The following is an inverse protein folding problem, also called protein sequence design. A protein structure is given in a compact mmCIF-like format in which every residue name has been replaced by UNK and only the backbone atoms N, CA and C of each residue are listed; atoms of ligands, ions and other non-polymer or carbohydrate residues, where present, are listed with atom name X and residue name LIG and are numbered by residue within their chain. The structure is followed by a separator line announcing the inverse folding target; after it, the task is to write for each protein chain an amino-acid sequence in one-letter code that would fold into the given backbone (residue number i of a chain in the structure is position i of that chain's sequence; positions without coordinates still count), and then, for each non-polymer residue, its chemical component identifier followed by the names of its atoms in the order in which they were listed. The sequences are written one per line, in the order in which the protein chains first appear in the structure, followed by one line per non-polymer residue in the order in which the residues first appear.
data_IF_418565467013
#
_entry.id   IF_418565467013
#
_cell.length_a   1.000
_cell.length_b   1.000
_cell.length_c   1.000
_cell.angle_alpha   90.00
_cell.angle_beta   90.00
_cell.angle_gamma   90.00
#
_symmetry.space_group_name_H-M   'P 1'
#
loop_
_entity.id
_entity.type
_entity.pdbx_description
1 polymer ?
#
# COMPACT_ATOMS: atom_id res chain seq x y z
N UNK A 1 -27.31 7.12 -58.98
CA UNK A 1 -27.94 7.63 -57.55
C UNK A 1 -27.23 7.20 -56.53
N UNK A 2 -25.86 7.41 -56.16
CA UNK A 2 -25.23 6.77 -55.04
C UNK A 2 -25.67 7.61 -53.91
N UNK A 3 -26.08 6.77 -52.69
CA UNK A 3 -26.95 7.43 -51.66
C UNK A 3 -25.68 7.36 -50.54
N UNK A 4 -24.91 8.36 -50.22
CA UNK A 4 -24.14 8.02 -49.38
C UNK A 4 -24.60 7.31 -47.90
N UNK A 5 -23.50 6.58 -47.40
CA UNK A 5 -23.82 5.88 -46.09
C UNK A 5 -24.03 7.13 -45.09
N UNK A 6 -24.31 7.15 -43.86
CA UNK A 6 -24.70 7.75 -42.75
C UNK A 6 -23.32 7.69 -42.08
N UNK A 7 -22.69 8.69 -41.57
CA UNK A 7 -21.32 8.83 -41.09
C UNK A 7 -21.96 7.72 -39.54
N UNK A 8 -20.75 6.83 -39.48
CA UNK A 8 -21.43 5.89 -38.11
C UNK A 8 -20.71 6.95 -36.69
N UNK A 9 -21.99 7.30 -36.07
CA UNK A 9 -20.93 8.29 -34.89
C UNK A 9 -20.30 6.99 -33.71
N UNK A 10 -19.28 7.71 -33.63
CA UNK A 10 -18.36 7.25 -32.64
C UNK A 10 -18.90 6.96 -31.16
N UNK A 11 -19.41 6.00 -30.38
CA UNK A 11 -19.94 6.16 -29.66
C UNK A 11 -18.80 6.89 -28.34
N UNK A 12 -19.30 8.24 -27.66
CA UNK A 12 -18.83 9.01 -26.65
C UNK A 12 -18.37 8.04 -25.50
N UNK A 13 -17.50 8.03 -24.70
CA UNK A 13 -16.88 7.02 -23.63
C UNK A 13 -17.94 7.83 -22.76
N UNK A 14 -19.02 7.43 -22.17
CA UNK A 14 -19.48 7.44 -20.66
C UNK A 14 -18.91 6.60 -19.65
N UNK A 15 -18.45 7.34 -19.02
CA UNK A 15 -18.14 7.01 -17.58
C UNK A 15 -19.37 6.72 -16.41
N UNK A 16 -19.26 5.50 -15.94
CA UNK A 16 -20.17 4.87 -15.21
C UNK A 16 -20.70 5.88 -13.82
N UNK A 17 -21.90 5.88 -14.31
CA UNK A 17 -22.70 6.27 -13.07
C UNK A 17 -22.40 5.97 -11.54
N UNK A 18 -22.39 6.43 -10.40
CA UNK A 18 -21.88 6.05 -9.24
C UNK A 18 -23.17 5.32 -8.92
N UNK A 19 -23.51 4.04 -8.21
CA UNK A 19 -24.88 3.17 -8.24
C UNK A 19 -24.43 2.83 -6.38
N UNK A 20 -25.69 2.65 -5.78
CA UNK A 20 -25.58 2.51 -4.33
C UNK A 20 -24.65 1.31 -3.76
N UNK A 21 -24.33 0.04 -4.78
CA UNK A 21 -23.15 -0.63 -4.72
C UNK A 21 -22.21 0.35 -5.03
N UNK A 22 -21.75 0.53 -5.59
CA UNK A 22 -20.32 1.62 -5.78
C UNK A 22 -20.37 2.44 -4.31
N UNK A 23 -21.28 2.88 -4.10
CA UNK A 23 -21.39 3.36 -2.37
C UNK A 23 -20.76 2.41 -1.51
N UNK A 24 -21.66 1.62 -1.23
CA UNK A 24 -20.94 0.27 -0.05
C UNK A 24 -19.79 -0.20 -0.50
N UNK A 25 -19.47 -0.37 -1.84
CA UNK A 25 -17.86 -1.11 -1.54
C UNK A 25 -17.09 0.16 -1.01
N UNK A 26 -17.21 1.83 -1.39
CA UNK A 26 -16.52 2.62 -0.61
C UNK A 26 -16.65 2.62 0.79
N UNK A 27 -17.71 2.55 1.12
CA UNK A 27 -17.64 2.37 2.83
C UNK A 27 -17.01 1.36 3.18
N UNK A 28 -17.01 0.20 2.87
CA UNK A 28 -16.34 -1.13 3.26
C UNK A 28 -15.11 -1.12 2.97
N UNK A 29 -14.25 -0.40 2.01
CA UNK A 29 -13.06 0.27 1.58
C UNK A 29 -12.69 0.59 3.31
N UNK A 30 -13.52 1.83 2.79
CA UNK A 30 -13.07 2.77 3.96
C UNK A 30 -13.00 2.46 5.36
N UNK A 31 -13.97 1.94 6.01
CA UNK A 31 -13.92 1.28 7.09
C UNK A 31 -12.69 0.41 7.53
N UNK A 32 -12.59 -0.66 6.17
CA UNK A 32 -11.44 -1.35 6.49
C UNK A 32 -9.87 -0.79 6.16
N UNK A 33 -9.58 0.29 5.56
CA UNK A 33 -8.54 0.90 5.70
C UNK A 33 -8.48 1.75 7.24
N UNK A 34 -9.80 2.34 7.71
CA UNK A 34 -9.26 3.05 9.14
C UNK A 34 -9.29 1.92 10.38
N UNK A 35 -9.91 1.03 10.07
CA UNK A 35 -9.49 -0.57 10.98
C UNK A 35 -7.93 -0.73 10.93
N UNK A 36 -7.46 -1.02 9.87
CA UNK A 36 -6.47 -1.50 9.73
C UNK A 36 -4.82 -0.41 10.13
N UNK A 37 -5.40 0.95 9.82
CA UNK A 37 -4.58 1.91 10.04
C UNK A 37 -4.98 2.81 11.47
N UNK A 38 -5.73 2.45 12.18
CA UNK A 38 -6.18 2.74 13.59
C UNK A 38 -5.06 2.12 14.32
N UNK A 39 -4.43 3.31 15.15
CA UNK A 39 -3.88 2.94 16.54
C UNK A 39 -2.32 1.74 16.53
N UNK A 40 -1.81 2.38 15.61
CA UNK A 40 -1.01 1.31 15.18
C UNK A 40 0.32 1.50 15.71
N UNK A 41 0.65 2.57 16.74
CA UNK A 41 1.60 2.49 17.49
C UNK A 41 1.35 2.58 18.64
N UNK A 42 0.25 1.81 19.41
CA UNK A 42 0.02 2.05 20.66
C UNK A 42 0.97 0.45 21.60
N UNK A 43 1.37 -0.31 20.88
CA UNK A 43 1.96 -1.73 21.26
C UNK A 43 3.09 -2.16 20.90
N UNK A 44 4.15 -2.54 21.99
CA UNK A 44 5.36 -2.52 21.50
C UNK A 44 5.42 -3.74 20.67
N UNK A 45 6.65 -3.63 20.01
CA UNK A 45 7.16 -4.45 18.94
C UNK A 45 7.36 -6.05 19.25
N UNK A 46 6.59 -6.61 18.44
CA UNK A 46 6.41 -8.27 18.90
C UNK A 46 7.72 -8.94 18.68
N UNK A 47 8.36 -10.03 17.89
CA UNK A 47 9.79 -10.59 17.76
C UNK A 47 9.61 -10.23 16.28
N UNK A 48 9.32 -10.83 15.47
CA UNK A 48 9.00 -10.41 14.03
C UNK A 48 8.99 -8.99 13.43
N UNK A 49 8.32 -8.16 13.95
CA UNK A 49 8.29 -7.14 13.76
C UNK A 49 9.35 -5.99 14.20
N UNK A 50 10.60 -6.52 15.21
CA UNK A 50 11.42 -5.57 15.32
C UNK A 50 12.27 -6.42 14.70
N UNK A 51 12.74 -7.54 14.19
CA UNK A 51 13.48 -7.79 13.30
C UNK A 51 13.33 -7.08 11.71
N UNK A 52 12.13 -6.77 11.14
CA UNK A 52 11.55 -6.09 10.15
C UNK A 52 12.06 -4.51 10.54
N UNK A 53 12.16 -4.16 12.14
CA UNK A 53 12.18 -2.50 11.94
C UNK A 53 13.68 -1.99 11.74
N UNK A 54 14.79 -3.06 12.69
CA UNK A 54 15.43 -2.98 12.95
C UNK A 54 16.55 -3.31 11.35
N UNK A 55 16.35 -3.95 10.95
CA UNK A 55 17.26 -3.88 8.89
C UNK A 55 16.49 -3.60 8.25
N UNK A 56 15.44 -3.20 8.30
CA UNK A 56 14.97 -2.09 7.56
C UNK A 56 15.24 -0.87 7.50
N UNK A 57 15.63 -0.29 9.16
CA UNK A 57 16.32 0.95 9.53
C UNK A 57 17.94 0.94 9.60
N UNK A 58 18.56 -0.66 9.25
CA UNK A 58 19.94 -1.02 8.90
C UNK A 58 20.11 -0.08 7.59
N UNK A 59 19.15 -0.62 6.22
CA UNK A 59 19.54 -0.12 5.06
C UNK A 59 18.91 0.79 4.90
N UNK A 60 17.83 1.66 5.41
CA UNK A 60 17.75 3.15 5.37
C UNK A 60 18.46 3.98 5.44
N UNK A 61 19.32 3.55 6.79
CA UNK A 61 20.30 4.78 7.21
C UNK A 61 21.77 4.38 6.57
N UNK A 62 21.88 3.49 6.07
CA UNK A 62 23.18 2.73 5.07
C UNK A 62 24.44 2.52 6.09
N UNK A 63 23.92 1.85 6.62
CA UNK A 63 24.47 0.87 7.53
C UNK A 63 24.35 -0.45 6.90
N UNK A 64 25.51 -1.28 7.25
CA UNK A 64 26.02 -2.65 6.08
C UNK A 64 24.84 -3.67 6.62
N UNK A 65 23.51 -3.34 6.25
CA UNK A 65 22.71 -4.17 5.77
C UNK A 65 23.01 -5.68 4.57
N UNK A 66 23.42 -6.46 5.17
CA UNK A 66 22.76 -8.01 4.18
C UNK A 66 22.21 -8.80 4.65
N UNK A 67 21.52 -9.26 3.81
CA UNK A 67 20.42 -10.35 3.50
C UNK A 67 21.18 -11.60 4.14
N UNK A 68 19.69 -12.39 4.99
CA UNK A 68 20.74 -13.71 5.90
C UNK A 68 19.25 -14.50 5.30
N UNK A 69 19.68 -15.36 4.10
CA UNK A 69 18.31 -16.53 3.81
C UNK A 69 17.83 -17.17 5.37
N UNK A 70 18.14 -17.12 6.49
CA UNK A 70 17.43 -17.49 8.06
C UNK A 70 16.38 -16.34 8.16
N UNK A 71 16.22 -15.70 7.23
CA UNK A 71 15.26 -14.40 7.72
C UNK A 71 14.10 -14.48 6.44
N UNK A 72 13.17 -13.45 6.96
CA UNK A 72 11.95 -13.60 5.48
C UNK A 72 12.85 -13.07 4.40
N UNK A 73 11.68 -12.90 3.62
CA UNK A 73 12.28 -12.52 1.93
C UNK A 73 12.85 -11.17 1.88
N UNK A 74 13.73 -10.63 1.24
CA UNK A 74 14.12 -9.32 1.22
C UNK A 74 12.98 -8.09 1.05
N UNK A 75 11.67 -8.42 0.45
CA UNK A 75 11.19 -7.65 0.33
C UNK A 75 10.59 -6.00 0.89
N UNK A 76 10.49 -7.14 1.88
CA UNK A 76 9.49 -6.28 3.54
C UNK A 76 10.68 -5.66 3.96
N UNK A 77 12.09 -5.64 3.87
CA UNK A 77 12.54 -4.51 3.99
C UNK A 77 13.14 -3.92 3.60
N UNK A 78 13.34 -4.24 2.26
CA UNK A 78 13.70 -2.90 1.48
C UNK A 78 12.30 -1.50 1.15
N UNK A 79 10.81 -2.59 1.21
CA UNK A 79 9.80 -1.48 0.96
C UNK A 79 9.49 -0.95 2.46
N UNK A 80 9.91 -1.64 3.76
CA UNK A 80 9.85 -1.03 4.68
C UNK A 80 11.26 0.28 4.93
N UNK A 81 12.40 0.11 4.37
CA UNK A 81 13.17 0.94 4.39
C UNK A 81 12.92 2.30 3.51
N UNK A 82 12.04 1.92 2.43
CA UNK A 82 11.88 3.08 1.93
C UNK A 82 10.10 4.01 2.70
N UNK A 83 9.62 3.61 3.38
CA UNK A 83 8.94 3.78 4.19
C UNK A 83 9.60 4.65 5.16
N UNK A 84 10.82 4.29 5.55
CA UNK A 84 11.62 5.04 6.89
C UNK A 84 12.28 6.36 5.83
N UNK A 85 12.61 5.98 4.94
CA UNK A 85 12.90 7.81 4.04
C UNK A 85 12.22 8.40 3.78
N UNK A 86 10.84 8.03 3.48
CA UNK A 86 9.72 8.99 3.51
C UNK A 86 8.82 9.45 4.41
N UNK A 87 9.13 8.76 5.58
CA UNK A 87 8.41 9.23 6.83
C UNK A 87 8.63 9.26 7.98
N UNK A 88 10.36 8.47 8.32
CA UNK A 88 10.41 8.40 9.49
C UNK A 88 10.42 6.97 9.83
N UNK A 89 11.78 6.28 10.84
CA UNK A 89 11.53 5.17 11.57
C UNK A 89 10.44 5.73 12.78
N UNK A 90 9.69 4.72 13.15
CA UNK A 90 8.89 4.82 14.27
C UNK A 90 7.65 3.34 14.02
N UNK A 91 7.12 2.85 14.92
CA UNK A 91 6.28 1.99 15.83
C UNK A 91 5.62 1.75 14.79
N UNK A 92 4.81 2.92 14.56
CA UNK A 92 3.64 3.20 13.32
C UNK A 92 4.19 3.15 12.02
N UNK A 93 5.37 3.31 11.66
CA UNK A 93 5.80 3.15 10.08
C UNK A 93 6.55 1.97 10.17
N UNK A 94 6.76 1.57 10.90
CA UNK A 94 7.02 0.04 10.73
C UNK A 94 6.39 -1.33 10.10
N UNK A 95 4.61 -0.62 10.72
CA UNK A 95 3.69 -1.79 10.23
C UNK A 95 2.80 -1.24 8.89
N UNK A 96 3.77 -0.24 8.43
CA UNK A 96 2.53 -0.16 7.18
C UNK A 96 2.99 -1.06 5.82
N UNK A 97 4.24 -1.67 6.04
CA UNK A 97 4.53 -2.79 5.11
C UNK A 97 3.46 -3.72 5.24
N UNK A 98 3.03 -4.16 6.51
CA UNK A 98 2.10 -5.00 6.77
C UNK A 98 0.69 -4.96 7.52
N UNK A 99 0.46 -4.08 7.41
CA UNK A 99 -1.20 -3.29 7.72
C UNK A 99 -1.20 -3.06 6.11
#
# INVERSE_FOLDING_TARGET
MGQTPPASATPARQWPAITLESLLYLVILALALLSRFWDLGSRALHHDESLHAYFSWLLATGQNYTHDPLMHGPFLFHFNALIYALFGASDVTTRFSSA
#
